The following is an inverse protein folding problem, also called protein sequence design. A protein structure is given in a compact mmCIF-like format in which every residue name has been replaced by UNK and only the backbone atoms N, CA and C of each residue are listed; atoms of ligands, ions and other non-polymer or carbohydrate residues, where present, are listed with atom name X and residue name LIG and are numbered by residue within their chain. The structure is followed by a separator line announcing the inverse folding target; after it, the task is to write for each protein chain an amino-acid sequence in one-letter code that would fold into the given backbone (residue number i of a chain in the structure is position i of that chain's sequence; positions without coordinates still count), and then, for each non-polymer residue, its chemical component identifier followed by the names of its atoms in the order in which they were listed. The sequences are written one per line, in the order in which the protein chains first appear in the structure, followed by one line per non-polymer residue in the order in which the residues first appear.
data_IF_376706806731
#
_entry.id   IF_376706806731
#
_cell.length_a   1.000
_cell.length_b   1.000
_cell.length_c   1.000
_cell.angle_alpha   90.00
_cell.angle_beta   90.00
_cell.angle_gamma   90.00
#
_symmetry.space_group_name_H-M   'P 1'
#
loop_
_entity.id
_entity.type
_entity.pdbx_description
1 polymer ?
#
# COMPACT_ATOMS: atom_id res chain seq x y z
N UNK A 1 0.44 -15.74 -16.69
CA UNK A 1 -1.17 -15.88 -17.32
C UNK A 1 -0.83 -15.26 -18.51
N UNK A 2 -1.57 -14.98 -19.97
CA UNK A 2 -1.85 -13.96 -20.71
C UNK A 2 -3.23 -13.24 -20.45
N UNK A 3 -3.28 -12.24 -20.07
CA UNK A 3 -4.69 -11.42 -20.04
C UNK A 3 -4.75 -11.56 -21.13
N UNK A 4 -6.33 -11.38 -21.57
CA UNK A 4 -6.76 -12.32 -22.51
C UNK A 4 -6.31 -10.90 -24.06
N UNK A 5 -5.91 -11.64 -25.17
CA UNK A 5 -6.30 -11.09 -26.20
C UNK A 5 -7.74 -11.39 -27.03
N UNK A 6 -7.77 -9.68 -27.12
CA UNK A 6 -9.60 -9.69 -27.73
C UNK A 6 -10.58 -8.65 -27.56
N UNK A 7 -9.60 -7.30 -28.21
CA UNK A 7 -10.50 -6.51 -29.02
C UNK A 7 -9.31 -5.78 -29.34
N UNK A 8 -9.30 -5.15 -30.44
CA UNK A 8 -8.29 -3.97 -30.89
C UNK A 8 -8.59 -2.19 -30.36
N UNK A 9 -7.78 -2.06 -29.85
CA UNK A 9 -8.11 -0.61 -29.62
C UNK A 9 -8.02 0.69 -28.85
N UNK A 10 -8.72 -0.40 -26.95
CA UNK A 10 -8.46 0.37 -26.11
C UNK A 10 -7.52 -0.21 -25.01
N UNK A 11 -6.72 1.19 -24.40
CA UNK A 11 -5.81 1.15 -23.64
C UNK A 11 -6.04 -0.01 -22.31
N UNK A 12 -5.10 -0.68 -22.00
CA UNK A 12 -5.12 -1.78 -20.99
C UNK A 12 -4.93 -1.18 -19.13
N UNK A 13 -5.99 -0.42 -18.57
CA UNK A 13 -6.19 -0.08 -17.56
C UNK A 13 -5.29 -0.77 -16.34
N UNK A 14 -4.24 -0.32 -15.30
CA UNK A 14 -3.64 -1.34 -14.14
C UNK A 14 -4.79 -2.59 -14.09
N UNK A 15 -4.10 -3.81 -13.18
CA UNK A 15 -4.62 -4.84 -12.93
C UNK A 15 -4.04 -4.95 -11.28
N UNK A 16 -5.08 -4.82 -10.82
CA UNK A 16 -4.04 -5.51 -9.23
C UNK A 16 -4.35 -7.00 -8.70
N UNK A 17 -3.49 -7.53 -7.46
CA UNK A 17 -4.00 -8.77 -7.62
C UNK A 17 -3.74 -8.59 -5.97
N UNK A 18 -4.40 -9.53 -5.19
CA UNK A 18 -4.82 -9.75 -4.58
C UNK A 18 -4.83 -10.80 -3.88
N UNK A 19 -4.29 -11.16 -2.70
CA UNK A 19 -4.75 -13.04 -2.06
C UNK A 19 -4.70 -13.19 -0.63
N UNK A 20 -6.03 -13.85 -0.51
CA UNK A 20 -6.40 -14.00 0.97
C UNK A 20 -7.80 -15.27 0.51
N UNK A 21 -8.07 -15.91 1.99
CA UNK A 21 -9.02 -16.61 2.19
C UNK A 21 -10.33 -16.18 2.22
N UNK A 22 -10.82 -15.91 1.45
CA UNK A 22 -12.16 -15.25 1.34
C UNK A 22 -13.52 -16.13 1.61
N UNK A 23 -13.03 -17.14 1.29
CA UNK A 23 -14.24 -18.66 1.42
C UNK A 23 -14.33 -19.31 2.92
N UNK A 24 -13.17 -18.72 3.67
CA UNK A 24 -13.03 -19.50 4.86
C UNK A 24 -12.66 -20.89 4.69
N UNK A 25 -12.14 -21.58 3.70
CA UNK A 25 -11.95 -23.10 3.33
C UNK A 25 -10.08 -23.38 3.53
N UNK A 26 -9.49 -22.32 4.40
CA UNK A 26 -8.38 -22.68 4.62
C UNK A 26 -7.20 -22.19 3.68
N UNK A 27 -7.43 -22.03 2.12
CA UNK A 27 -6.91 -21.54 1.53
C UNK A 27 -6.69 -20.17 0.83
N UNK A 28 -5.84 -19.94 0.41
CA UNK A 28 -5.91 -18.41 -0.25
C UNK A 28 -7.11 -18.54 -1.74
N UNK A 29 -7.40 -18.05 -1.71
CA UNK A 29 -8.16 -17.21 -3.02
C UNK A 29 -6.94 -16.29 -4.17
N UNK A 30 -7.40 -15.80 -5.10
CA UNK A 30 -6.78 -14.72 -6.10
C UNK A 30 -7.74 -14.26 -6.60
N UNK A 31 -7.50 -12.41 -6.20
CA UNK A 31 -8.53 -11.57 -6.38
C UNK A 31 -7.80 -10.75 -7.41
N UNK A 32 -8.70 -9.90 -8.46
CA UNK A 32 -7.87 -9.64 -9.46
C UNK A 32 -8.60 -8.56 -10.21
N UNK A 33 -8.05 -6.82 -9.42
CA UNK A 33 -9.10 -6.17 -9.58
C UNK A 33 -8.50 -5.34 -10.61
N UNK A 34 -9.43 -4.94 -11.65
CA UNK A 34 -9.66 -4.31 -12.83
C UNK A 34 -10.53 -3.12 -12.89
N UNK A 35 -10.95 -2.69 -13.88
CA UNK A 35 -10.91 -1.76 -14.45
C UNK A 35 -12.78 -1.59 -14.21
N UNK A 36 -13.37 -1.15 -13.05
CA UNK A 36 -14.49 -1.31 -12.77
C UNK A 36 -15.16 -2.40 -12.42
N UNK A 37 -14.15 -3.30 -12.16
CA UNK A 37 -14.65 -4.86 -11.65
C UNK A 37 -13.23 -5.26 -10.64
N UNK A 38 -14.00 -6.99 -9.65
CA UNK A 38 -12.59 -7.48 -9.78
C UNK A 38 -13.35 -8.76 -10.04
N UNK A 39 -12.47 -9.72 -10.65
CA UNK A 39 -12.61 -11.33 -11.04
C UNK A 39 -11.80 -11.69 -9.22
N UNK A 40 -12.97 -12.93 -8.52
CA UNK A 40 -12.25 -13.80 -7.91
C UNK A 40 -12.54 -15.36 -8.38
N UNK A 41 -11.21 -15.40 -8.29
CA UNK A 41 -10.63 -16.92 -8.34
C UNK A 41 -10.36 -17.78 -7.59
N UNK A 42 -11.33 -18.91 -7.02
CA UNK A 42 -11.57 -19.70 -6.09
C UNK A 42 -10.45 -20.56 -5.51
N UNK A 43 -9.67 -20.83 -4.62
CA UNK A 43 -8.66 -21.85 -4.47
C UNK A 43 -7.45 -22.07 -5.47
N UNK A 44 -6.63 -21.57 -5.76
CA UNK A 44 -5.55 -21.26 -6.69
C UNK A 44 -4.88 -23.19 -6.89
N UNK A 45 -5.07 -23.79 -5.68
CA UNK A 45 -4.59 -25.27 -5.37
C UNK A 45 -5.78 -26.04 -6.05
N UNK A 46 -6.62 -26.14 -6.44
CA UNK A 46 -7.65 -26.53 -7.54
C UNK A 46 -7.26 -26.75 -9.08
N UNK A 47 -6.31 -25.87 -9.56
CA UNK A 47 -6.56 -25.70 -10.63
C UNK A 47 -8.12 -24.87 -11.17
N UNK A 48 -8.81 -24.37 -10.92
CA UNK A 48 -9.61 -23.97 -11.19
C UNK A 48 -9.78 -22.40 -11.49
N UNK A 49 -9.40 -22.41 -12.96
CA UNK A 49 -9.69 -20.99 -13.67
C UNK A 49 -10.66 -20.33 -13.66
N UNK A 50 -11.75 -20.89 -13.25
CA UNK A 50 -13.22 -20.28 -13.65
C UNK A 50 -13.20 -19.33 -12.58
N UNK A 51 -12.83 -17.99 -13.08
CA UNK A 51 -13.50 -16.97 -11.95
C UNK A 51 -14.57 -16.48 -12.06
N UNK A 52 -15.17 -15.62 -10.87
CA UNK A 52 -16.43 -15.06 -10.91
C UNK A 52 -16.29 -13.53 -11.11
N UNK A 53 -16.57 -12.95 -11.61
CA UNK A 53 -16.28 -11.67 -12.38
C UNK A 53 -17.84 -10.33 -11.15
N UNK A 54 -17.13 -9.36 -10.19
CA UNK A 54 -18.28 -8.57 -9.75
C UNK A 54 -17.97 -7.55 -10.60
N UNK A 55 -19.27 -6.56 -11.16
CA UNK A 55 -19.34 -5.12 -11.58
C UNK A 55 -19.30 -4.05 -10.30
N UNK A 56 -18.31 -3.32 -10.06
CA UNK A 56 -18.48 -2.21 -8.97
C UNK A 56 -18.43 -0.86 -9.96
N UNK A 57 -18.73 -0.74 -11.38
CA UNK A 57 -18.94 0.66 -11.47
C UNK A 57 -18.81 0.29 -13.39
N UNK A 58 -19.38 1.19 -14.27
CA UNK A 58 -19.67 1.16 -15.78
C UNK A 58 -18.62 0.69 -16.28
N UNK A 59 -17.92 0.52 -15.81
CA UNK A 59 -16.50 0.51 -16.34
C UNK A 59 -16.25 1.03 -17.94
N UNK A 60 -16.73 2.12 -17.55
CA UNK A 60 -16.75 3.49 -18.82
C UNK A 60 -15.69 4.75 -18.19
N UNK A 61 -14.79 5.03 -19.21
CA UNK A 61 -14.14 6.46 -18.20
C UNK A 61 -12.90 6.04 -18.97
N UNK A 62 -11.90 6.72 -18.49
CA UNK A 62 -10.32 6.40 -18.07
C UNK A 62 -9.82 6.32 -16.79
N UNK A 63 -10.20 4.90 -16.15
CA UNK A 63 -10.04 4.33 -14.78
C UNK A 63 -7.99 4.37 -14.74
N UNK A 64 -7.85 5.12 -14.05
CA UNK A 64 -6.51 5.92 -13.89
C UNK A 64 -5.64 5.08 -13.05
N UNK A 65 -6.41 4.71 -11.84
CA UNK A 65 -5.69 3.58 -10.71
C UNK A 65 -6.94 2.99 -9.94
N UNK A 66 -6.05 1.88 -9.93
CA UNK A 66 -7.06 0.38 -8.64
C UNK A 66 -5.90 0.15 -7.79
N UNK A 67 -6.46 -0.20 -6.59
CA UNK A 67 -5.58 -0.58 -5.49
C UNK A 67 -6.47 -1.73 -5.01
N UNK A 68 -5.64 -2.76 -4.30
CA UNK A 68 -6.93 -3.84 -3.36
C UNK A 68 -5.81 -4.21 -2.67
N UNK A 69 -6.89 -4.70 -1.65
CA UNK A 69 -5.65 -5.33 -0.43
C UNK A 69 -7.28 -6.09 0.08
N UNK A 70 -6.98 -7.64 1.00
CA UNK A 70 -7.74 -8.19 1.57
C UNK A 70 -7.21 -8.87 3.02
N UNK A 71 -8.28 -8.89 4.35
CA UNK A 71 -8.14 -8.92 4.95
C UNK A 71 -9.56 -9.46 5.97
N UNK A 72 -9.46 -9.95 6.90
CA UNK A 72 -10.53 -10.19 7.91
C UNK A 72 -11.19 -8.98 8.42
N UNK A 73 -11.14 -7.77 7.96
CA UNK A 73 -11.48 -6.67 8.68
C UNK A 73 -13.21 -7.01 9.59
N UNK A 74 -14.04 -7.57 9.42
CA UNK A 74 -14.88 -8.41 10.04
C UNK A 74 -14.85 -9.18 11.38
N UNK A 75 -13.67 -10.16 11.49
CA UNK A 75 -13.54 -10.54 12.83
C UNK A 75 -14.33 -12.20 12.03
N UNK A 76 -15.04 -12.23 11.25
CA UNK A 76 -15.95 -13.51 11.18
C UNK A 76 -15.49 -14.33 10.73
N UNK A 77 -13.77 -14.82 10.48
CA UNK A 77 -13.04 -15.76 9.56
C UNK A 77 -13.24 -15.35 8.35
N UNK A 78 -13.34 -15.15 7.62
CA UNK A 78 -13.48 -14.91 5.96
C UNK A 78 -12.85 -13.50 6.31
N UNK A 79 -12.02 -13.69 4.85
CA UNK A 79 -10.94 -12.21 4.75
C UNK A 79 -12.49 -11.54 3.74
N UNK A 80 -12.51 -10.47 4.00
CA UNK A 80 -13.09 -9.20 3.11
C UNK A 80 -11.74 -8.37 2.02
N UNK A 81 -12.52 -7.86 1.01
CA UNK A 81 -12.26 -7.25 0.57
C UNK A 81 -11.62 -5.75 0.13
N UNK A 82 -10.57 -4.96 0.24
CA UNK A 82 -10.81 -3.85 0.29
C UNK A 82 -10.46 -2.97 -0.89
N UNK A 83 -11.45 -2.14 -2.00
CA UNK A 83 -11.07 -2.27 -3.43
C UNK A 83 -11.23 -0.89 -3.21
N UNK A 84 -10.36 0.05 -4.16
CA UNK A 84 -10.22 1.15 -4.48
C UNK A 84 -10.09 1.42 -5.81
N UNK A 85 -10.94 3.02 -6.44
CA UNK A 85 -10.64 3.13 -7.51
C UNK A 85 -11.13 4.54 -7.86
N UNK A 86 -10.04 5.15 -8.51
CA UNK A 86 -10.33 5.99 -9.35
C UNK A 86 -10.50 6.51 -11.04
N UNK A 87 -11.50 7.19 -12.01
CA UNK A 87 -12.42 7.36 -12.22
C UNK A 87 -11.85 8.94 -13.13
N UNK A 88 -11.11 9.41 -13.90
CA UNK A 88 -11.11 10.53 -14.44
C UNK A 88 -11.90 10.60 -15.18
N UNK A 89 -12.88 11.90 -15.32
CA UNK A 89 -14.47 12.29 -15.64
C UNK A 89 -13.89 12.56 -17.15
N UNK A 90 -14.66 11.69 -18.29
CA UNK A 90 -14.22 11.84 -19.87
C UNK A 90 -15.65 13.16 -20.05
N UNK A 91 -15.08 14.11 -20.74
CA UNK A 91 -16.09 14.78 -21.36
C UNK A 91 -17.44 15.88 -20.54
N UNK A 92 -16.46 16.17 -19.38
CA UNK A 92 -17.23 16.78 -17.98
C UNK A 92 -17.91 15.86 -17.45
N UNK A 93 -17.99 14.72 -17.20
CA UNK A 93 -18.46 14.35 -16.06
C UNK A 93 -17.71 14.55 -15.03
N UNK A 94 -18.65 13.96 -13.74
CA UNK A 94 -17.29 14.36 -12.40
C UNK A 94 -16.60 13.10 -12.46
N UNK A 95 -15.57 12.84 -11.57
CA UNK A 95 -14.67 12.21 -11.40
C UNK A 95 -15.27 11.11 -10.53
N UNK A 96 -15.43 9.99 -10.49
CA UNK A 96 -15.93 8.74 -9.60
C UNK A 96 -14.50 8.47 -8.81
N UNK A 97 -14.99 8.45 -7.71
CA UNK A 97 -13.41 7.87 -7.00
C UNK A 97 -14.65 6.86 -5.88
N UNK A 98 -13.85 6.01 -5.39
CA UNK A 98 -14.60 5.38 -4.60
C UNK A 98 -13.58 4.05 -4.03
N UNK A 99 -14.01 4.19 -2.61
CA UNK A 99 -12.82 3.01 -1.94
C UNK A 99 -14.49 1.76 -1.36
N UNK A 100 -14.67 0.90 -1.72
CA UNK A 100 -15.23 -0.22 -1.18
C UNK A 100 -14.56 -1.43 -0.37
N UNK A 101 -15.73 -1.64 0.82
CA UNK A 101 -14.87 -3.05 1.23
C UNK A 101 -16.39 -3.76 0.90
N UNK A 102 -16.11 -5.14 0.59
CA UNK A 102 -16.62 -6.08 0.25
C UNK A 102 -16.50 -7.41 1.25
N UNK A 103 -18.02 -8.28 1.98
CA UNK A 103 -17.71 -9.50 2.94
C UNK A 103 -17.24 -10.07 2.31
N UNK A 104 -16.55 -11.01 2.76
CA UNK A 104 -16.36 -12.52 2.69
C UNK A 104 -17.48 -13.43 3.23
N UNK A 105 -17.67 -14.66 2.85
CA UNK A 105 -18.16 -15.67 3.18
C UNK A 105 -17.84 -16.90 2.72
N UNK A 106 -18.75 -17.97 3.00
CA UNK A 106 -17.92 -19.18 2.68
C UNK A 106 -18.66 -19.23 1.23
N UNK A 107 -19.61 -18.82 0.32
CA UNK A 107 -20.25 -18.57 -0.87
C UNK A 107 -19.07 -17.30 -1.61
N UNK A 108 -18.37 -16.97 -0.93
CA UNK A 108 -17.02 -16.43 -1.34
C UNK A 108 -17.45 -14.59 -1.15
N UNK A 109 -17.09 -13.50 -1.84
CA UNK A 109 -17.25 -12.33 -1.79
C UNK A 109 -19.13 -12.10 -1.83
N UNK A 110 -19.57 -10.84 -1.23
CA UNK A 110 -20.19 -10.38 -1.26
C UNK A 110 -20.47 -9.62 -2.31
N UNK A 111 -22.23 -9.59 -2.78
CA UNK A 111 -22.68 -8.89 -4.20
C UNK A 111 -22.27 -7.20 -4.12
N UNK A 112 -22.66 -6.54 -2.92
CA UNK A 112 -22.77 -4.90 -2.72
C UNK A 112 -21.38 -4.88 -1.31
N UNK A 113 -20.76 -3.84 -1.64
CA UNK A 113 -20.19 -3.04 -0.21
C UNK A 113 -20.69 -3.79 0.63
N UNK A 114 -20.03 -3.27 2.33
CA UNK A 114 -20.34 -3.48 3.60
C UNK A 114 -20.16 -1.71 3.68
N UNK A 115 -19.19 -1.35 3.19
CA UNK A 115 -18.96 0.14 3.10
C UNK A 115 -18.24 0.44 1.84
N UNK A 116 -18.71 2.19 1.77
CA UNK A 116 -18.25 3.07 0.57
C UNK A 116 -18.31 4.30 0.66
N UNK A 117 -16.95 4.70 0.86
CA UNK A 117 -16.96 6.17 0.06
C UNK A 117 -16.36 6.57 -0.88
N UNK A 118 -16.61 7.80 -0.96
CA UNK A 118 -16.47 8.89 -2.39
C UNK A 118 -15.61 10.09 -1.87
N UNK A 119 -14.99 10.02 -0.88
CA UNK A 119 -14.14 11.24 -0.57
C UNK A 119 -12.79 11.23 -0.20
N UNK A 120 -12.19 10.28 -0.60
CA UNK A 120 -10.46 9.96 -0.75
C UNK A 120 -10.50 9.21 -2.36
N UNK A 121 -9.54 10.08 -2.70
CA UNK A 121 -8.54 9.02 -4.44
C UNK A 121 -7.84 7.78 -3.50
N UNK A 122 -8.02 6.94 -2.35
CA UNK A 122 -7.59 6.03 -2.82
C UNK A 122 -6.65 5.38 -3.56
N UNK A 123 -5.01 5.16 -3.06
CA UNK A 123 -4.32 4.94 -4.84
C UNK A 123 -3.45 3.55 -4.22
N UNK A 124 -3.01 3.81 -2.76
CA UNK A 124 -2.59 2.65 -1.98
C UNK A 124 -3.35 1.57 -0.74
N UNK A 125 -3.52 0.38 -0.87
CA UNK A 125 -4.30 -0.04 0.07
C UNK A 125 -3.14 -0.88 1.06
N UNK A 126 -3.19 -1.11 2.57
CA UNK A 126 -2.51 -2.47 3.32
C UNK A 126 -3.71 -2.53 4.26
N UNK A 127 -3.28 -3.13 5.16
CA UNK A 127 -4.26 -4.12 6.13
C UNK A 127 -3.00 -5.06 7.34
N UNK A 128 -3.50 -4.39 8.52
CA UNK A 128 -2.94 -4.78 9.78
C UNK A 128 -3.72 -4.28 10.75
N UNK A 129 -3.47 -4.82 12.22
CA UNK A 129 -4.50 -4.85 13.02
C UNK A 129 -3.52 -3.53 13.81
N UNK A 130 -3.65 -2.57 13.99
CA UNK A 130 -3.19 -1.45 14.08
C UNK A 130 -2.84 -1.20 15.60
N UNK A 131 -4.78 -0.72 16.02
CA UNK A 131 -5.44 -0.90 17.09
C UNK A 131 -5.01 -1.79 18.58
N UNK A 132 -4.73 -3.39 18.18
CA UNK A 132 -4.43 -4.12 19.17
C UNK A 132 -5.97 -4.88 19.05
N UNK A 133 -7.08 -4.76 18.58
CA UNK A 133 -8.17 -5.49 18.55
C UNK A 133 -9.05 -6.73 18.78
N UNK A 134 -7.74 -7.10 17.46
CA UNK A 134 -7.83 -8.54 16.87
C UNK A 134 -8.43 -8.17 15.78
N UNK A 135 -8.78 -7.49 14.93
CA UNK A 135 -9.48 -7.24 13.74
C UNK A 135 -8.50 -6.59 13.09
N UNK A 136 -7.88 -6.93 12.12
CA UNK A 136 -7.03 -6.05 10.70
C UNK A 136 -7.51 -4.70 10.80
N UNK A 137 -7.30 -3.79 10.31
CA UNK A 137 -7.95 -2.35 9.98
C UNK A 137 -7.12 -1.91 8.81
N UNK A 138 -8.33 -1.12 7.63
CA UNK A 138 -7.53 -0.85 6.57
C UNK A 138 -7.20 0.23 6.40
N UNK A 139 -5.51 0.50 6.05
CA UNK A 139 -4.47 1.68 5.76
C UNK A 139 -4.82 2.30 4.19
N UNK A 140 -5.38 3.30 4.01
CA UNK A 140 -5.27 3.84 3.04
C UNK A 140 -4.26 5.05 2.29
N UNK A 141 -3.28 5.26 1.68
CA UNK A 141 -2.42 6.21 0.71
C UNK A 141 -3.82 6.78 -0.09
N UNK A 142 -3.51 8.49 0.13
CA UNK A 142 -5.03 9.34 -0.55
C UNK A 142 -3.89 10.44 -0.89
N UNK A 143 -4.34 10.92 -2.48
CA UNK A 143 -4.14 11.83 -2.85
C UNK A 143 -4.75 13.05 -2.52
N UNK A 144 -4.22 14.08 -2.18
CA UNK A 144 -4.09 15.46 -1.47
C UNK A 144 -4.25 16.67 -2.84
N UNK A 145 -4.24 17.82 -2.84
CA UNK A 145 -3.69 18.71 -3.43
C UNK A 145 -3.06 19.63 -2.98
N UNK A 146 -2.31 19.02 -1.86
CA UNK A 146 -1.66 19.34 -0.83
C UNK A 146 0.00 18.18 -0.77
N UNK A 147 0.34 18.06 0.25
CA UNK A 147 1.37 16.53 0.43
C UNK A 147 1.05 15.33 0.39
N UNK A 148 -0.49 14.99 0.55
CA UNK A 148 -0.77 14.04 0.49
C UNK A 148 -1.00 13.15 2.08
N UNK A 149 -2.10 11.94 1.84
CA UNK A 149 -2.53 11.64 3.84
C UNK A 149 -2.40 9.92 3.66
N UNK A 150 -2.40 9.30 4.60
CA UNK A 150 -2.64 8.48 5.14
C UNK A 150 -4.09 8.56 6.16
N UNK A 151 -4.92 7.51 5.67
CA UNK A 151 -6.44 7.02 6.28
C UNK A 151 -6.50 5.63 6.93
N UNK A 152 -6.44 5.61 8.40
CA UNK A 152 -6.68 4.21 8.84
C UNK A 152 -8.03 4.10 9.25
N UNK A 153 -8.70 3.08 8.47
CA UNK A 153 -10.08 2.74 9.16
C UNK A 153 -10.12 1.57 10.17
N UNK A 154 -10.68 1.46 11.16
CA UNK A 154 -10.72 0.48 12.15
C UNK A 154 -11.31 -0.92 11.65
N UNK A 155 -10.78 -1.67 11.86
CA UNK A 155 -11.95 -3.09 11.68
C UNK A 155 -13.15 -3.23 12.46
N UNK A 156 -14.45 -3.71 12.11
CA UNK A 156 -15.26 -3.73 12.66
C UNK A 156 -16.46 -4.39 12.09
N UNK A 157 -17.58 -5.53 13.18
CA UNK A 157 -18.06 -6.02 12.69
C UNK A 157 -18.90 -6.32 11.45
N UNK A 158 -19.01 -4.74 11.07
CA UNK A 158 -19.64 -4.24 10.00
C UNK A 158 -19.15 -4.48 9.01
N UNK A 159 -17.92 -4.17 8.83
CA UNK A 159 -16.72 -3.68 7.85
C UNK A 159 -15.73 -3.22 8.28
N UNK A 160 -15.36 -1.46 8.14
CA UNK A 160 -14.75 -0.91 8.44
C UNK A 160 -15.28 0.47 8.81
N UNK A 161 -14.53 1.49 10.17
CA UNK A 161 -15.10 1.76 10.84
C UNK A 161 -14.80 3.55 10.39
N UNK A 162 -14.86 4.60 10.89
CA UNK A 162 -14.54 5.96 10.62
C UNK A 162 -12.82 5.83 11.01
N UNK A 163 -12.43 7.03 9.50
CA UNK A 163 -11.20 6.60 9.55
C UNK A 163 -9.94 7.99 10.59
N UNK A 164 -9.48 7.78 10.95
CA UNK A 164 -8.43 8.45 11.46
C UNK A 164 -7.14 8.64 10.10
N UNK A 165 -7.18 10.76 10.30
CA UNK A 165 -6.43 11.03 9.10
C UNK A 165 -5.15 11.36 9.79
N UNK A 166 -4.20 11.24 9.05
CA UNK A 166 -3.18 11.46 9.54
C UNK A 166 -2.16 12.32 7.74
N UNK A 167 -1.29 13.09 8.09
CA UNK A 167 -0.45 13.99 6.86
C UNK A 167 0.82 14.22 7.87
N UNK A 168 1.94 15.02 7.14
CA UNK A 168 2.79 15.26 7.90
C UNK A 168 2.69 16.98 8.63
N UNK A 169 1.24 17.26 8.77
CA UNK A 169 1.39 18.44 9.50
C UNK A 169 0.75 17.86 10.62
N UNK A 170 0.56 16.38 11.06
CA UNK A 170 -0.43 16.14 12.11
C UNK A 170 1.13 15.81 13.20
N UNK A 171 0.57 16.45 14.35
CA UNK A 171 1.30 16.68 15.77
C UNK A 171 2.32 15.08 15.78
N UNK A 172 3.41 15.08 15.58
CA UNK A 172 4.40 13.71 16.14
C UNK A 172 4.94 13.11 14.65
N UNK A 173 3.82 13.63 13.63
CA UNK A 173 4.74 12.90 12.32
C UNK A 173 5.99 14.23 12.04
N UNK A 174 6.73 13.63 11.81
CA UNK A 174 7.91 14.00 10.98
C UNK A 174 8.06 14.95 9.59
N UNK A 175 8.41 16.35 9.47
CA UNK A 175 8.40 16.63 7.81
C UNK A 175 7.52 18.10 8.21
N UNK A 176 6.52 18.65 7.37
CA UNK A 176 5.74 19.37 6.94
C UNK A 176 5.16 19.76 6.01
N UNK A 177 3.80 19.56 5.82
CA UNK A 177 3.09 18.97 4.22
C UNK A 177 3.22 20.18 3.23
N UNK A 178 4.11 19.43 2.11
CA UNK A 178 4.60 20.36 1.28
C UNK A 178 3.90 19.51 -0.37
N UNK A 179 3.07 20.30 -1.36
CA UNK A 179 2.66 19.84 -2.25
C UNK A 179 3.74 19.45 -3.25
N UNK A 180 3.67 18.05 -2.81
CA UNK A 180 4.57 17.24 -4.04
C UNK A 180 5.14 16.12 -3.20
N UNK A 181 5.43 15.86 -2.02
CA UNK A 181 5.94 15.38 -1.12
C UNK A 181 5.37 13.62 -1.38
N UNK A 182 4.02 13.84 -1.69
CA UNK A 182 3.46 12.23 -1.96
C UNK A 182 3.29 11.43 -0.60
N UNK A 183 3.41 12.00 0.25
CA UNK A 183 2.90 11.15 1.41
C UNK A 183 1.87 10.42 1.69
N UNK A 184 1.72 9.10 1.61
CA UNK A 184 1.32 8.00 1.81
C UNK A 184 1.20 7.39 0.05
N UNK A 185 2.01 7.54 -0.85
CA UNK A 185 2.21 7.46 -2.02
C UNK A 185 2.45 5.27 -2.38
N UNK A 186 2.89 5.07 -1.38
CA UNK A 186 3.22 4.01 -0.78
C UNK A 186 2.54 3.39 0.65
N UNK A 187 2.38 2.58 0.89
CA UNK A 187 1.69 1.93 2.60
C UNK A 187 1.72 0.39 2.90
N UNK A 188 2.63 0.17 3.82
CA UNK A 188 2.70 -1.35 3.93
C UNK A 188 2.37 -1.15 5.83
N UNK A 189 1.90 -2.33 5.97
CA UNK A 189 1.50 -2.33 7.46
C UNK A 189 2.25 -3.92 8.19
N UNK A 190 2.84 -4.23 9.26
CA UNK A 190 3.94 -5.03 9.78
C UNK A 190 4.00 -4.42 11.35
N UNK A 191 4.22 -5.44 12.25
CA UNK A 191 4.63 -5.22 13.73
C UNK A 191 6.14 -4.70 13.57
N UNK A 192 6.99 -3.53 13.52
CA UNK A 192 8.10 -3.37 12.91
C UNK A 192 8.72 -3.03 14.84
N UNK A 193 7.86 -2.72 16.05
CA UNK A 193 8.83 -2.82 16.96
C UNK A 193 8.35 -3.94 18.14
N UNK A 194 7.98 -5.18 17.54
CA UNK A 194 7.41 -6.30 18.28
C UNK A 194 6.45 -5.87 19.18
N UNK A 195 5.60 -4.87 19.43
CA UNK A 195 4.58 -4.96 20.22
C UNK A 195 3.56 -5.48 21.03
N UNK A 196 2.81 -6.24 19.23
CA UNK A 196 1.69 -6.97 18.72
C UNK A 196 0.65 -6.34 18.14
N UNK A 197 0.76 -5.27 18.04
CA UNK A 197 0.32 -4.23 16.45
C UNK A 197 1.19 -4.10 15.67
N UNK A 198 -0.06 -3.80 14.37
CA UNK A 198 0.80 -3.82 13.22
C UNK A 198 1.10 -1.53 13.30
N UNK A 199 2.63 -1.67 12.91
CA UNK A 199 2.60 -0.61 12.16
C UNK A 199 2.86 -0.53 11.28
N UNK A 200 2.65 1.09 10.81
CA UNK A 200 2.54 1.75 9.49
C UNK A 200 3.63 2.39 8.67
N UNK A 201 4.24 2.03 7.36
CA UNK A 201 5.32 2.30 6.96
C UNK A 201 4.72 3.11 5.87
N UNK A 202 5.13 4.86 5.66
CA UNK A 202 4.38 5.73 4.65
C UNK A 202 5.60 6.44 3.81
N UNK A 203 5.42 5.81 2.33
CA UNK A 203 6.60 6.27 1.41
C UNK A 203 5.89 7.83 1.36
N UNK A 204 6.71 8.63 1.30
CA UNK A 204 6.68 10.13 0.69
C UNK A 204 7.46 10.32 0.02
N UNK A 205 7.70 9.71 -1.72
CA UNK A 205 8.96 10.09 -2.95
C UNK A 205 9.24 11.51 -2.71
N UNK A 206 8.29 12.47 -2.83
CA UNK A 206 8.82 13.75 -3.45
C UNK A 206 9.18 14.21 -2.23
N UNK A 207 9.55 13.83 -0.64
CA UNK A 207 10.21 14.71 0.35
C UNK A 207 11.28 15.29 0.28
N UNK A 208 11.17 16.44 0.62
CA UNK A 208 12.89 16.97 0.39
C UNK A 208 13.45 16.59 1.27
N UNK A 209 14.94 16.11 1.18
CA UNK A 209 15.61 16.18 2.34
C UNK A 209 16.88 17.42 2.96
N UNK A 210 16.52 18.43 3.44
CA UNK A 210 17.16 19.54 3.72
C UNK A 210 16.81 20.44 2.37
N UNK A 211 18.00 20.05 1.75
CA UNK A 211 17.36 21.32 0.33
C UNK A 211 17.61 20.57 -0.74
N UNK A 212 17.82 18.98 -0.91
CA UNK A 212 17.61 18.02 -1.64
C UNK A 212 16.35 17.78 -2.19
N UNK A 213 15.69 17.99 -3.00
CA UNK A 213 14.24 17.60 -3.23
C UNK A 213 14.04 16.60 -3.93
N UNK A 214 13.02 15.95 -3.61
CA UNK A 214 12.79 14.58 -4.43
C UNK A 214 13.38 13.45 -3.63
N UNK A 215 14.48 13.43 -2.96
CA UNK A 215 15.07 12.63 -2.69
C UNK A 215 14.50 11.79 -1.78
N UNK A 216 13.22 11.70 -1.16
CA UNK A 216 12.13 11.21 -0.58
C UNK A 216 12.33 10.71 0.59
N UNK A 217 11.66 9.79 1.66
CA UNK A 217 11.44 9.47 2.87
C UNK A 217 10.48 8.37 2.72
N UNK A 218 10.67 7.65 3.96
CA UNK A 218 9.74 6.38 4.67
C UNK A 218 9.00 6.99 6.37
N UNK A 219 8.53 7.42 6.46
CA UNK A 219 7.57 8.05 7.94
C UNK A 219 7.15 6.10 8.57
N UNK A 220 7.59 6.03 9.68
CA UNK A 220 6.85 4.70 10.26
C UNK A 220 5.97 5.21 11.34
N UNK A 221 4.70 5.18 11.44
CA UNK A 221 4.01 5.05 11.93
C UNK A 221 3.33 4.32 13.24
N UNK A 222 3.66 4.20 14.55
CA UNK A 222 3.62 3.15 15.13
C UNK A 222 2.12 3.04 15.68
N UNK A 223 1.25 1.36 15.38
CA UNK A 223 0.42 1.39 16.39
C UNK A 223 0.18 0.97 17.60
N UNK A 224 -1.09 1.54 18.51
CA UNK A 224 -1.37 1.61 20.00
C UNK A 224 -2.43 1.59 19.90
N UNK A 225 -2.64 1.21 20.92
CA UNK A 225 -4.24 1.17 22.09
C UNK A 225 -5.00 2.55 21.79
N UNK A 226 -6.27 2.10 20.88
CA UNK A 226 -6.90 3.30 20.57
C UNK A 226 -6.31 3.75 18.99
N UNK A 227 -5.45 3.10 18.02
CA UNK A 227 -5.03 3.63 16.88
C UNK A 227 -4.33 3.98 17.09
N UNK A 228 -3.58 4.24 15.47
CA UNK A 228 -2.28 5.09 15.17
C UNK A 228 -2.61 6.92 15.49
N UNK A 229 -1.36 7.63 15.65
CA UNK A 229 -1.27 8.36 16.25
C UNK A 229 -0.15 8.96 15.48
N UNK A 230 1.10 10.15 15.38
CA UNK A 230 1.94 10.75 15.15
C UNK A 230 3.27 10.79 16.49
N UNK A 231 2.54 9.59 17.42
CA UNK A 231 3.31 9.89 18.91
C UNK A 231 4.58 8.76 17.98
N UNK A 232 5.76 9.78 18.55
CA UNK A 232 6.88 8.59 18.78
C UNK A 232 7.24 8.30 16.94
N UNK A 233 5.99 8.73 16.00
CA UNK A 233 6.71 8.06 14.34
C UNK A 233 8.62 8.45 13.88
N UNK A 234 8.84 7.79 12.77
CA UNK A 234 10.11 7.52 13.08
C UNK A 234 10.33 7.83 11.26
N UNK A 235 11.24 8.75 10.92
CA UNK A 235 11.68 9.14 9.58
C UNK A 235 12.86 8.68 9.14
N UNK A 236 12.70 7.63 7.78
CA UNK A 236 13.85 7.46 7.60
C UNK A 236 13.90 8.06 5.94
N UNK A 237 15.07 8.33 5.28
CA UNK A 237 15.56 8.37 4.01
C UNK A 237 17.34 8.01 3.70
N UNK A 238 18.05 7.74 2.79
CA UNK A 238 19.45 7.65 2.39
C UNK A 238 20.06 8.63 3.44
N UNK A 239 20.19 9.42 3.83
CA UNK A 239 20.96 10.34 5.03
C UNK A 239 21.07 9.95 6.31
N UNK A 240 19.94 9.38 6.99
CA UNK A 240 19.70 8.55 7.89
C UNK A 240 20.52 7.51 8.31
N UNK A 241 21.41 8.09 9.64
CA UNK A 241 22.09 7.34 10.19
C UNK A 241 23.17 6.34 9.42
N UNK A 242 22.75 5.55 9.56
CA UNK A 242 24.18 4.24 9.02
C UNK A 242 23.41 3.55 7.38
N UNK A 243 22.03 4.25 7.07
CA UNK A 243 21.58 3.95 5.64
C UNK A 243 23.05 4.27 4.54
N UNK A 244 22.91 3.24 3.70
CA UNK A 244 23.84 3.24 2.79
C UNK A 244 23.70 4.09 1.05
N UNK A 245 24.69 5.01 1.42
CA UNK A 245 24.19 6.38 -0.04
C UNK A 245 24.18 7.62 0.44
N UNK A 246 23.83 8.19 -0.35
CA UNK A 246 23.26 9.81 -0.02
C UNK A 246 21.78 10.05 -0.47
N UNK A 247 21.29 10.99 0.09
CA UNK A 247 19.96 11.66 -0.55
C UNK A 247 20.99 12.79 -1.93
N UNK A 248 20.36 12.58 -2.96
CA UNK A 248 20.26 12.95 -4.46
C UNK A 248 19.23 13.84 -4.51
N UNK A 249 18.94 14.16 -6.07
CA UNK A 249 17.91 15.08 -6.63
C UNK A 249 17.09 14.23 -6.99
N UNK A 250 15.56 13.67 -6.94
CA UNK A 250 15.03 12.98 -7.29
C UNK A 250 15.27 11.29 -7.45
N UNK A 251 15.77 11.24 -6.30
CA UNK A 251 15.77 9.68 -6.41
C UNK A 251 14.46 8.38 -5.57
N UNK A 252 13.99 9.59 -4.98
CA UNK A 252 12.04 9.01 -4.71
C UNK A 252 12.23 7.70 -3.49
N UNK A 253 13.40 7.61 -2.75
CA UNK A 253 13.02 7.13 -1.58
C UNK A 253 11.41 7.01 -0.99
N UNK A 254 11.55 6.03 -1.11
CA UNK A 254 9.94 5.18 -0.48
C UNK A 254 8.66 5.49 -1.69
N UNK A 255 9.45 5.20 -2.79
CA UNK A 255 8.67 4.83 -4.01
C UNK A 255 7.78 3.87 -3.88
N UNK A 256 8.49 2.40 -3.00
CA UNK A 256 7.19 1.64 -2.84
C UNK A 256 8.08 1.28 -1.46
N UNK A 257 7.06 0.54 -0.56
CA UNK A 257 7.46 0.68 0.99
C UNK A 257 6.92 -1.41 0.86
N UNK A 258 7.23 -1.82 1.64
CA UNK A 258 7.11 -3.19 2.50
C UNK A 258 7.59 -3.59 3.83
N UNK A 259 6.71 -3.93 4.52
CA UNK A 259 6.88 -4.53 6.03
C UNK A 259 6.96 -5.98 6.01
N UNK A 260 7.89 -6.85 6.52
CA UNK A 260 7.78 -8.41 6.64
C UNK A 260 9.36 -8.56 7.53
N UNK A 261 8.59 -9.45 8.15
CA UNK A 261 9.71 -9.91 9.23
C UNK A 261 10.99 -11.37 8.19
N UNK A 262 11.98 -10.42 7.80
CA UNK A 262 13.21 -10.95 6.57
C UNK A 262 14.03 -11.82 7.06
N UNK A 263 14.23 -11.35 8.67
CA UNK A 263 15.34 -11.89 9.23
C UNK A 263 14.83 -12.74 10.11
N UNK A 264 13.58 -13.63 10.20
CA UNK A 264 13.39 -14.32 11.24
C UNK A 264 12.89 -13.82 12.34
N UNK A 265 13.18 -12.58 13.12
CA UNK A 265 13.66 -12.17 14.63
C UNK A 265 11.96 -11.73 15.50
N UNK A 266 10.97 -11.85 14.41
CA UNK A 266 9.39 -11.71 15.29
C UNK A 266 9.54 -10.58 14.91
N UNK A 267 10.32 -9.60 14.06
CA UNK A 267 9.57 -7.88 14.26
C UNK A 267 9.90 -7.97 12.80
N UNK A 268 8.81 -7.06 11.64
CA UNK A 268 8.44 -6.37 10.48
C UNK A 268 9.94 -5.64 10.22
N UNK A 269 10.40 -6.21 9.16
CA UNK A 269 12.01 -5.44 8.25
C UNK A 269 11.01 -4.56 7.70
N UNK A 270 12.01 -3.05 7.18
CA UNK A 270 11.61 -2.21 5.98
C UNK A 270 12.29 -2.27 4.77
N UNK A 271 11.48 -2.74 3.66
CA UNK A 271 11.81 -2.66 2.65
C UNK A 271 11.54 -1.62 1.87
N UNK A 272 12.25 -0.62 1.26
CA UNK A 272 12.12 0.72 1.14
C UNK A 272 12.46 0.78 -0.51
N UNK A 273 12.22 1.15 -1.33
CA UNK A 273 12.91 1.15 -2.94
C UNK A 273 12.71 3.05 -2.94
N UNK A 274 14.20 2.78 -3.90
CA UNK A 274 14.23 4.89 -4.25
C UNK A 274 14.14 4.40 -5.86
N UNK A 275 13.39 4.12 -6.13
CA UNK A 275 13.14 4.26 -8.10
C UNK A 275 13.70 4.81 -9.18
N UNK A 276 14.27 6.31 -8.60
CA UNK A 276 14.91 7.30 -9.02
C UNK A 276 16.67 6.73 -9.09
N UNK A 277 16.74 6.38 -8.10
CA UNK A 277 18.69 6.61 -7.63
C UNK A 277 19.22 6.18 -9.06
N UNK A 278 20.87 7.09 -8.67
CA UNK A 278 21.68 6.69 -10.22
C UNK A 278 20.57 6.74 -11.90
N UNK A 279 20.49 8.23 -11.49
CA UNK A 279 19.67 8.55 -12.58
C UNK A 279 18.70 7.64 -13.12
N UNK A 280 17.48 7.35 -12.36
CA UNK A 280 16.75 6.33 -13.01
C UNK A 280 17.18 4.78 -12.52
N UNK A 281 18.69 4.59 -12.20
CA UNK A 281 18.93 2.81 -12.07
C UNK A 281 18.43 2.00 -10.84
N UNK A 282 17.82 3.34 -9.52
CA UNK A 282 17.02 2.61 -8.92
C UNK A 282 17.72 1.86 -7.95
N UNK A 283 17.11 1.51 -6.45
CA UNK A 283 17.86 0.37 -5.42
C UNK A 283 16.99 -0.03 -4.15
N UNK A 284 17.33 -0.71 -3.70
CA UNK A 284 16.06 -1.54 -2.70
C UNK A 284 16.92 -1.07 -1.83
N UNK A 285 16.33 -0.80 -0.28
CA UNK A 285 16.87 -1.00 0.97
C UNK A 285 16.25 -1.72 1.88
N UNK A 286 16.92 -2.63 2.19
CA UNK A 286 16.74 -3.63 3.62
C UNK A 286 16.86 -3.17 5.01
N UNK A 287 16.14 -2.55 5.68
CA UNK A 287 16.10 -2.26 7.46
C UNK A 287 15.58 -2.70 8.18
N UNK A 288 16.55 -3.57 9.24
CA UNK A 288 15.95 -4.24 10.12
C UNK A 288 14.79 -3.56 11.09
N UNK A 289 13.49 -4.28 11.51
CA UNK A 289 12.72 -4.03 13.05
C UNK A 289 13.69 -4.30 14.32
N UNK A 290 12.79 -3.53 15.09
CA UNK A 290 13.76 -3.55 16.26
C UNK A 290 12.57 -3.01 17.27
N UNK A 291 12.96 -3.10 18.64
CA UNK A 291 12.10 -2.82 19.59
C UNK A 291 12.10 -1.09 19.75
N UNK A 292 13.11 -0.57 19.26
CA UNK A 292 12.96 0.77 19.09
C UNK A 292 12.30 1.45 17.95
N UNK A 293 11.99 0.53 17.08
CA UNK A 293 11.50 1.21 15.64
C UNK A 293 12.68 0.56 14.47
N UNK A 294 12.66 1.20 13.64
CA UNK A 294 13.77 0.51 12.29
C UNK A 294 15.10 1.24 12.34
N UNK A 295 15.90 -0.09 12.08
CA UNK A 295 17.23 0.02 12.72
C UNK A 295 18.36 0.16 11.01
N UNK A 296 18.88 1.06 11.30
CA UNK A 296 19.84 1.51 9.68
C UNK A 296 21.31 0.70 10.01
N UNK A 297 21.28 0.11 11.52
CA UNK A 297 22.93 -0.23 11.25
C UNK A 297 23.59 -1.48 10.78
N UNK A 298 22.10 -2.10 10.47
CA UNK A 298 22.55 -3.43 9.91
C UNK A 298 21.63 -3.70 8.91
N UNK A 299 21.64 -2.24 7.83
CA UNK A 299 20.97 -2.28 6.39
C UNK A 299 21.83 -3.41 5.41
N UNK A 300 20.69 -3.59 4.63
CA UNK A 300 21.16 -4.66 3.45
C UNK A 300 20.85 -3.67 2.12
N UNK A 301 21.64 -3.16 1.09
CA UNK A 301 21.26 -2.20 -0.06
C UNK A 301 21.80 -3.22 -1.32
N UNK A 302 20.61 -3.03 -2.13
CA UNK A 302 20.69 -3.49 -3.56
C UNK A 302 20.47 -2.86 -4.65
N UNK A 303 21.37 -2.20 -5.39
CA UNK A 303 21.53 -1.59 -6.58
C UNK A 303 21.25 -2.19 -8.07
N UNK A 304 20.85 -1.31 -9.02
CA UNK A 304 20.87 -2.34 -10.09
C UNK A 304 22.21 -2.90 -11.19
N UNK A 305 23.47 -1.91 -10.28
CA UNK A 305 24.48 -2.15 -10.43
C UNK A 305 25.08 -3.66 -10.02
N UNK A 306 24.78 -3.71 -8.76
CA UNK A 306 25.58 -4.94 -7.96
C UNK A 306 24.63 -6.22 -8.46
N UNK A 307 22.77 -6.01 -8.97
CA UNK A 307 22.70 -6.97 -9.28
C UNK A 307 22.98 -6.96 -11.14
N UNK A 308 23.64 -6.61 -11.63
CA UNK A 308 23.79 -6.89 -12.85
C UNK A 308 22.72 -6.59 -13.64
N UNK A 309 21.77 -5.55 -12.86
CA UNK A 309 20.65 -4.88 -14.16
C UNK A 309 21.24 -3.90 -15.05
N UNK A 310 21.71 -4.15 -16.27
CA UNK A 310 21.89 -2.75 -17.12
C UNK A 310 20.91 -1.84 -17.80
N UNK A 311 21.03 -1.06 -17.90
CA UNK A 311 20.40 0.11 -19.14
C UNK A 311 19.78 1.09 -17.94
N UNK A 312 20.03 2.65 -18.60
CA UNK A 312 18.94 3.66 -17.79
C UNK A 312 17.54 3.06 -17.61
N UNK A 313 16.83 3.91 -16.66
CA UNK A 313 15.42 3.26 -16.43
C UNK A 313 15.25 2.34 -16.04
N UNK A 314 15.87 1.61 -15.05
CA UNK A 314 16.01 0.38 -14.39
C UNK A 314 14.93 0.28 -13.70
N UNK A 315 14.61 1.40 -12.82
CA UNK A 315 13.67 1.52 -11.81
C UNK A 315 13.59 0.57 -10.50
N UNK A 316 14.94 0.19 -10.66
CA UNK A 316 14.85 -1.10 -9.02
C UNK A 316 14.33 -0.36 -7.88
N UNK A 317 13.42 -1.07 -7.59
CA UNK A 317 12.32 -0.40 -6.31
C UNK A 317 11.31 0.51 -6.80
N UNK A 318 10.90 0.60 -8.03
CA UNK A 318 9.61 0.70 -8.49
C UNK A 318 8.17 0.27 -7.84
N UNK A 319 8.44 -1.04 -7.59
CA UNK A 319 7.82 -2.64 -7.16
C UNK A 319 8.24 -3.24 -6.24
N UNK A 320 7.70 -3.14 -5.04
CA UNK A 320 8.25 -4.16 -4.16
C UNK A 320 6.84 -4.60 -3.77
N UNK A 321 6.81 -6.10 -3.66
CA UNK A 321 5.81 -6.64 -3.09
C UNK A 321 6.20 -7.86 -1.84
N UNK A 322 5.14 -7.64 -0.56
CA UNK A 322 5.47 -8.54 0.63
C UNK A 322 6.06 -9.96 0.26
#
# INVERSE_FOLDING_TARGET
MAFGAGDGGENHGPVTVSAADVTGDGRPDLIAGGRGSFTLYRGLASGDLAGTTTAVGSGKGETVRVSTTAADFTGDGHADLAYAYVWDGIDGQDPSLRLNVYKGASTGLADTPAYTSSDAPAHALAAGDVDGDGRPDLVAGVDTDRGGQVRVYPGTASGVGAATVLDQDTSGVPGTEERGDSFGASVATGDVNGDGRADIAVGAPGEAIGTVAGAGAVTVLYGGPGGVTGSGAQQISEDSGDVTGHAEQNDLFGSQVSLADLNGDGKADLTAGASGENDGGGALYMLNGGASGVSTAAGTTFYSSTLGVQGRGAELGGVVLP
#
